data_IF_372760232710
#
_entry.id   IF_372760232710
#
_cell.length_a   1.000
_cell.length_b   1.000
_cell.length_c   1.000
_cell.angle_alpha   90.00
_cell.angle_beta   90.00
_cell.angle_gamma   90.00
#
_symmetry.space_group_name_H-M   'P 1'
#
loop_
_entity.id
_entity.type
_entity.pdbx_description
1 polymer ?
#
# COMPACT_ATOMS: atom_id res chain seq x y z
N UNK A 1 7.05 -8.96 37.93
CA UNK A 1 8.68 -8.67 38.23
C UNK A 1 9.51 -8.31 37.12
N UNK A 2 9.82 -6.99 37.01
CA UNK A 2 10.77 -6.39 35.78
C UNK A 2 9.78 -5.56 34.69
N UNK A 3 9.85 -4.06 34.68
CA UNK A 3 9.24 -2.97 33.94
C UNK A 3 10.79 -2.80 33.39
N UNK A 4 10.48 -2.36 32.42
CA UNK A 4 11.70 -1.77 31.67
C UNK A 4 10.90 -0.36 31.33
N UNK A 5 11.95 0.74 32.03
CA UNK A 5 11.52 2.21 31.70
C UNK A 5 12.45 2.83 30.53
N UNK A 6 12.16 3.36 29.72
CA UNK A 6 12.59 4.18 28.63
C UNK A 6 12.42 5.30 28.98
N UNK A 7 13.70 6.19 29.10
CA UNK A 7 14.18 7.05 29.60
C UNK A 7 14.42 8.57 28.51
N UNK A 8 13.26 9.49 27.94
CA UNK A 8 13.87 10.37 26.65
C UNK A 8 15.24 11.47 27.62
N UNK A 9 16.11 11.75 26.68
CA UNK A 9 17.17 12.46 27.10
C UNK A 9 16.78 13.56 26.12
N UNK A 10 16.78 14.62 26.55
CA UNK A 10 16.44 15.98 26.35
C UNK A 10 17.68 16.59 25.97
N UNK A 11 18.79 17.14 24.98
CA UNK A 11 20.12 17.94 25.02
C UNK A 11 19.89 18.71 24.66
N UNK A 12 19.19 19.99 25.28
CA UNK A 12 19.83 21.36 24.97
C UNK A 12 21.19 21.92 25.56
N UNK A 13 21.91 22.86 24.48
CA UNK A 13 22.75 23.30 24.56
C UNK A 13 22.55 24.90 23.86
N UNK A 14 22.72 26.00 24.97
CA UNK A 14 22.78 26.74 24.16
C UNK A 14 24.56 28.14 24.91
N UNK A 15 25.66 28.11 23.98
CA UNK A 15 26.18 29.23 24.60
C UNK A 15 26.91 30.28 23.41
N UNK A 16 26.91 31.56 24.17
CA UNK A 16 27.06 32.56 23.05
C UNK A 16 28.44 32.80 23.02
N UNK A 17 29.06 33.64 21.74
CA UNK A 17 30.32 34.04 21.95
C UNK A 17 30.56 35.07 20.59
N UNK A 18 29.97 36.68 20.82
CA UNK A 18 30.41 37.75 20.23
C UNK A 18 31.89 37.84 19.87
N UNK A 19 32.75 38.06 19.26
CA UNK A 19 34.14 38.81 18.91
C UNK A 19 33.64 39.49 17.72
N UNK A 20 34.08 40.44 17.44
CA UNK A 20 34.01 41.51 16.09
C UNK A 20 36.28 42.20 16.25
N UNK A 21 36.72 42.08 15.57
CA UNK A 21 37.77 42.53 15.26
C UNK A 21 37.91 43.07 13.86
N UNK A 22 38.61 44.17 13.67
CA UNK A 22 38.56 45.16 12.33
C UNK A 22 39.74 44.73 12.06
N UNK A 23 40.01 45.00 10.32
CA UNK A 23 40.92 45.16 8.93
C UNK A 23 42.31 45.86 9.26
N UNK A 24 43.23 45.35 8.70
CA UNK A 24 44.25 45.94 8.53
C UNK A 24 45.22 45.51 7.07
N UNK A 25 45.87 46.14 6.29
CA UNK A 25 46.92 46.02 5.16
C UNK A 25 47.88 45.18 5.24
N UNK A 26 48.43 45.02 4.28
CA UNK A 26 48.94 45.85 3.32
C UNK A 26 49.75 44.82 1.75
N UNK A 27 49.69 45.33 0.93
CA UNK A 27 50.50 44.83 -0.25
C UNK A 27 51.86 44.15 -0.19
N UNK A 28 52.33 43.18 -0.40
CA UNK A 28 53.45 43.10 -1.24
C UNK A 28 53.40 42.17 -2.67
N UNK A 29 54.22 42.47 -3.37
CA UNK A 29 54.17 42.06 -4.78
C UNK A 29 55.35 41.17 -4.91
N UNK A 30 55.46 39.79 -5.37
CA UNK A 30 56.99 39.62 -5.80
C UNK A 30 56.50 38.69 -7.39
N UNK A 31 56.36 38.92 -7.84
CA UNK A 31 56.88 38.25 -9.38
C UNK A 31 57.50 36.94 -9.51
N UNK A 32 57.20 35.95 -9.75
CA UNK A 32 58.40 34.77 -9.93
C UNK A 32 57.37 33.90 -11.17
N UNK A 33 57.56 34.35 -11.86
CA UNK A 33 57.26 33.23 -13.39
C UNK A 33 57.28 31.31 -13.26
N UNK A 34 56.20 30.82 -13.24
CA UNK A 34 55.82 29.29 -13.52
C UNK A 34 54.73 28.73 -14.02
N UNK A 35 55.12 28.26 -15.00
CA UNK A 35 54.59 27.01 -16.07
C UNK A 35 52.99 26.72 -15.65
N UNK A 36 52.40 26.94 -16.94
CA UNK A 36 51.42 26.05 -17.23
C UNK A 36 51.61 24.63 -17.01
N UNK A 37 51.10 24.23 -16.11
CA UNK A 37 50.40 22.61 -16.35
C UNK A 37 48.84 22.63 -16.57
N UNK A 38 48.30 22.54 -17.88
CA UNK A 38 47.05 22.38 -17.62
C UNK A 38 46.99 20.76 -16.85
N UNK A 39 46.48 20.73 -16.00
CA UNK A 39 45.98 19.30 -15.14
C UNK A 39 44.56 19.58 -16.28
N UNK A 40 43.83 18.82 -16.91
CA UNK A 40 42.47 18.39 -17.55
C UNK A 40 42.04 17.39 -16.16
N UNK A 41 41.56 18.30 -15.37
CA UNK A 41 40.91 17.20 -14.16
C UNK A 41 39.09 17.90 -14.98
N UNK A 42 38.20 17.54 -16.04
CA UNK A 42 37.16 17.37 -16.73
C UNK A 42 36.21 16.16 -15.57
N UNK A 43 35.73 17.20 -14.57
CA UNK A 43 35.24 15.81 -13.90
C UNK A 43 33.77 16.35 -14.85
N UNK A 44 33.59 15.14 -15.56
CA UNK A 44 32.54 14.89 -16.22
C UNK A 44 31.12 15.27 -15.32
N UNK A 45 30.26 16.14 -15.34
CA UNK A 45 29.78 16.60 -14.48
C UNK A 45 28.45 15.89 -15.85
N UNK A 46 27.76 14.83 -14.83
CA UNK A 46 27.00 13.63 -14.99
C UNK A 46 25.11 14.42 -14.85
N UNK A 47 25.07 15.41 -16.04
CA UNK A 47 24.44 16.64 -16.88
C UNK A 47 22.81 15.77 -16.71
N UNK A 48 21.79 16.03 -16.08
CA UNK A 48 20.84 15.82 -16.43
C UNK A 48 20.03 16.30 -17.86
N UNK A 49 19.56 15.49 -18.83
CA UNK A 49 19.11 15.44 -19.83
C UNK A 49 17.46 15.80 -19.52
N UNK A 50 16.94 16.57 -20.75
CA UNK A 50 15.46 16.73 -21.08
C UNK A 50 14.88 16.06 -21.80
N UNK A 51 13.82 15.56 -21.50
CA UNK A 51 12.79 15.13 -22.71
C UNK A 51 11.78 15.96 -22.68
N UNK A 52 11.06 16.23 -24.50
CA UNK A 52 9.67 16.89 -24.58
C UNK A 52 8.63 15.95 -24.14
N UNK A 53 7.15 16.17 -24.42
CA UNK A 53 6.04 15.45 -24.79
C UNK A 53 6.23 14.74 -25.98
N UNK A 54 6.79 15.21 -26.21
CA UNK A 54 6.42 14.21 -28.32
C UNK A 54 7.32 13.34 -28.10
N UNK A 55 8.45 13.71 -27.90
CA UNK A 55 9.59 12.51 -27.43
C UNK A 55 9.52 11.26 -26.13
N UNK A 56 9.04 11.81 -25.67
CA UNK A 56 8.30 10.64 -24.41
C UNK A 56 7.51 9.78 -25.26
N UNK A 57 6.71 10.08 -25.73
CA UNK A 57 5.61 9.53 -26.03
C UNK A 57 6.10 8.08 -27.05
N UNK A 58 6.98 8.57 -27.88
CA UNK A 58 7.28 7.62 -28.92
C UNK A 58 8.21 6.18 -28.02
N UNK A 59 8.72 6.39 -27.05
CA UNK A 59 9.98 5.91 -25.77
C UNK A 59 8.62 5.34 -25.24
N UNK A 60 7.82 5.57 -24.67
CA UNK A 60 6.89 4.62 -23.55
C UNK A 60 6.89 3.38 -23.30
N UNK A 61 7.44 3.10 -24.64
CA UNK A 61 6.83 0.91 -24.67
C UNK A 61 9.23 0.54 -24.62
N UNK A 62 9.88 1.33 -24.85
CA UNK A 62 11.40 1.01 -25.04
C UNK A 62 11.81 0.54 -23.83
N UNK A 63 12.06 -1.01 -24.17
CA UNK A 63 12.31 -1.59 -22.90
C UNK A 63 13.85 -1.16 -22.25
N UNK A 64 14.22 -0.43 -22.79
CA UNK A 64 15.75 -0.22 -22.21
C UNK A 64 15.44 1.55 -21.29
N UNK A 65 14.21 1.20 -21.20
CA UNK A 65 13.77 2.90 -20.63
C UNK A 65 12.53 2.28 -19.72
N UNK A 66 12.76 3.06 -18.40
CA UNK A 66 12.20 2.96 -17.22
C UNK A 66 11.32 4.77 -17.29
N UNK A 67 10.18 4.78 -17.28
CA UNK A 67 9.62 5.90 -16.26
C UNK A 67 9.20 5.64 -15.27
N UNK A 68 9.44 7.08 -14.52
CA UNK A 68 9.01 7.02 -13.09
C UNK A 68 8.19 8.08 -12.62
N UNK A 69 7.40 7.81 -12.04
CA UNK A 69 6.43 8.89 -11.19
C UNK A 69 6.82 8.89 -9.92
N UNK A 70 7.19 10.57 -9.25
CA UNK A 70 7.77 10.81 -8.26
C UNK A 70 6.74 11.14 -7.87
N UNK A 71 5.50 11.78 -7.81
CA UNK A 71 4.77 12.19 -7.34
C UNK A 71 4.11 11.21 -5.98
N UNK A 72 3.67 11.57 -5.00
CA UNK A 72 2.81 10.68 -4.23
C UNK A 72 2.30 9.68 -4.66
N UNK A 73 1.84 8.07 -3.71
CA UNK A 73 1.03 7.21 -4.24
C UNK A 73 -0.31 7.73 -4.65
N UNK A 74 -0.93 8.38 -4.30
CA UNK A 74 -2.79 8.29 -4.39
C UNK A 74 -2.21 9.30 -5.75
N UNK A 75 -1.36 9.95 -5.97
CA UNK A 75 -1.15 10.63 -7.35
C UNK A 75 -0.88 9.24 -8.44
N UNK A 76 -0.44 8.62 -8.09
CA UNK A 76 -0.23 7.30 -8.83
C UNK A 76 -1.44 6.66 -9.52
N UNK A 77 -2.14 6.35 -8.40
CA UNK A 77 -3.03 5.44 -8.80
C UNK A 77 -4.74 5.90 -9.49
N UNK A 78 -4.41 7.24 -8.68
CA UNK A 78 -5.89 8.00 -10.07
C UNK A 78 -5.83 9.22 -9.39
N UNK A 79 -5.86 9.90 -8.53
CA UNK A 79 -6.40 10.53 -7.69
C UNK A 79 -6.00 12.10 -8.41
N UNK A 80 -6.60 13.46 -8.66
CA UNK A 80 -6.10 14.08 -8.96
C UNK A 80 -5.60 15.89 -7.88
N UNK A 81 -4.45 15.36 -7.10
CA UNK A 81 -4.20 15.96 -6.15
C UNK A 81 -3.28 17.31 -6.71
N UNK A 82 -3.15 17.67 -8.12
CA UNK A 82 -2.38 18.49 -8.03
C UNK A 82 -3.31 19.58 -9.43
N UNK A 83 -4.54 18.95 -9.98
CA UNK A 83 -5.48 19.45 -10.57
C UNK A 83 -5.35 19.18 -12.22
N UNK A 84 -4.58 18.07 -11.85
CA UNK A 84 -4.46 17.03 -13.51
C UNK A 84 -6.02 17.18 -14.05
N UNK A 85 -5.77 17.08 -15.33
CA UNK A 85 -7.41 16.67 -16.03
C UNK A 85 -7.72 15.78 -16.28
N UNK A 86 -6.87 14.67 -15.91
CA UNK A 86 -6.92 13.02 -15.79
C UNK A 86 -5.88 12.70 -14.89
N UNK A 87 -6.63 11.86 -14.05
CA UNK A 87 -5.60 11.24 -12.52
C UNK A 87 -4.98 9.51 -13.18
N UNK A 88 -3.94 9.46 -12.48
CA UNK A 88 -3.34 8.27 -12.76
C UNK A 88 -1.68 8.59 -12.94
N UNK A 89 -1.10 7.62 -14.59
CA UNK A 89 0.26 7.53 -14.16
C UNK A 89 0.43 7.55 -15.39
N UNK A 90 1.45 8.00 -15.74
CA UNK A 90 1.97 7.38 -17.72
C UNK A 90 2.03 6.10 -17.90
N UNK A 91 1.73 5.63 -18.93
CA UNK A 91 1.40 4.36 -19.20
C UNK A 91 2.63 3.58 -19.25
N UNK A 92 2.99 2.76 -18.37
CA UNK A 92 4.03 1.97 -18.46
C UNK A 92 5.13 2.03 -17.26
N UNK A 93 4.82 3.43 -16.84
CA UNK A 93 5.68 4.13 -15.58
C UNK A 93 5.92 3.14 -14.34
N UNK A 94 6.67 3.25 -13.57
CA UNK A 94 6.86 2.76 -12.24
C UNK A 94 6.23 4.13 -11.23
N UNK A 95 6.29 3.54 -9.92
CA UNK A 95 5.95 4.62 -8.92
C UNK A 95 7.44 4.55 -7.81
N UNK A 96 7.99 5.59 -7.64
CA UNK A 96 8.91 6.00 -6.79
C UNK A 96 8.51 7.35 -6.02
N UNK A 97 7.39 7.42 -5.10
CA UNK A 97 7.22 8.98 -4.34
C UNK A 97 8.35 9.41 -3.84
N UNK A 98 9.28 10.44 -4.15
CA UNK A 98 10.31 11.01 -3.50
C UNK A 98 10.16 11.27 -1.90
N UNK A 99 9.08 10.76 -1.10
CA UNK A 99 8.97 10.95 -0.03
C UNK A 99 9.94 9.85 0.29
N UNK A 100 9.86 8.64 -0.33
CA UNK A 100 10.48 7.42 -0.16
C UNK A 100 12.06 7.18 0.42
N UNK A 101 12.65 8.52 0.11
CA UNK A 101 14.49 8.53 -0.33
C UNK A 101 14.28 9.15 1.60
N UNK A 102 13.70 9.63 2.24
CA UNK A 102 13.89 9.85 3.68
C UNK A 102 13.67 8.35 4.23
N UNK A 103 12.77 7.63 3.66
CA UNK A 103 12.03 6.89 4.78
C UNK A 103 13.23 5.08 4.46
N UNK A 104 13.83 5.10 2.88
CA UNK A 104 14.85 3.85 2.86
C UNK A 104 16.38 4.22 3.42
N UNK A 105 16.79 2.94 4.45
CA UNK A 105 17.94 3.18 4.73
C UNK A 105 19.17 3.12 3.16
N UNK A 106 20.29 3.64 3.76
CA UNK A 106 21.16 3.89 2.13
C UNK A 106 21.78 2.33 2.04
N UNK A 107 21.50 1.35 2.86
CA UNK A 107 21.69 -0.41 3.02
C UNK A 107 20.81 -0.77 2.08
N UNK A 108 19.48 -0.47 1.79
CA UNK A 108 18.43 -0.47 1.21
C UNK A 108 18.49 -0.21 -0.10
N UNK A 109 18.39 0.74 -0.60
CA UNK A 109 18.00 2.16 -1.29
C UNK A 109 18.04 1.41 -3.21
N UNK A 110 19.50 0.50 -2.69
CA UNK A 110 19.86 0.00 -4.26
C UNK A 110 18.95 -1.21 -4.27
N UNK A 111 18.43 -1.61 -3.66
CA UNK A 111 17.48 -3.32 -3.57
C UNK A 111 16.48 -2.46 -4.09
N UNK A 112 15.95 -1.55 -3.05
CA UNK A 112 14.44 -0.81 -3.29
C UNK A 112 14.14 -0.47 -5.15
N UNK A 113 15.17 0.20 -5.38
CA UNK A 113 15.64 0.90 -6.73
C UNK A 113 15.66 -0.43 -7.59
N UNK A 114 16.19 -1.31 -7.63
CA UNK A 114 16.11 -2.44 -8.41
C UNK A 114 14.80 -3.41 -8.34
N UNK A 115 13.98 -3.55 -7.42
CA UNK A 115 12.35 -4.40 -7.49
C UNK A 115 11.73 -3.08 -8.19
N UNK A 116 12.29 -2.16 -8.17
CA UNK A 116 11.46 -0.91 -9.26
C UNK A 116 11.84 -1.18 -10.75
N UNK A 117 12.61 -1.87 -11.15
CA UNK A 117 13.18 -2.10 -12.10
C UNK A 117 14.31 -1.07 -12.53
N UNK A 118 14.36 0.25 -11.82
CA UNK A 118 15.25 1.51 -11.85
C UNK A 118 16.43 0.89 -11.67
N UNK A 119 17.06 0.28 -12.79
CA UNK A 119 18.80 -0.73 -13.09
C UNK A 119 19.90 0.33 -13.78
N UNK A 120 20.70 0.58 -13.74
CA UNK A 120 21.99 1.05 -14.16
C UNK A 120 22.06 0.86 -15.61
N UNK A 121 21.74 0.10 -16.19
CA UNK A 121 21.42 -0.17 -17.55
C UNK A 121 20.42 0.54 -18.10
N UNK A 122 19.39 0.62 -17.62
CA UNK A 122 18.38 1.91 -18.41
C UNK A 122 19.03 3.10 -18.58
N UNK A 123 18.03 3.75 -19.09
CA UNK A 123 17.49 5.34 -19.26
C UNK A 123 16.48 5.63 -18.34
N UNK A 124 16.57 6.34 -16.96
CA UNK A 124 16.02 6.32 -16.17
C UNK A 124 15.36 8.13 -16.69
N UNK A 125 14.23 7.97 -17.00
CA UNK A 125 12.80 9.41 -17.75
C UNK A 125 12.36 9.61 -15.94
N UNK A 126 12.39 10.33 -15.66
CA UNK A 126 11.55 11.10 -14.22
C UNK A 126 10.93 12.10 -14.54
N UNK A 127 9.73 11.86 -13.97
CA UNK A 127 8.31 13.31 -14.02
C UNK A 127 7.86 13.09 -12.83
N UNK A 128 7.52 14.80 -12.39
CA UNK A 128 6.78 15.13 -11.42
C UNK A 128 5.63 15.84 -12.23
N UNK A 129 4.41 16.30 -11.19
CA UNK A 129 3.59 17.55 -11.34
C UNK A 129 4.11 18.18 -12.65
N UNK A 130 5.02 19.15 -12.51
CA UNK A 130 4.79 20.13 -13.67
C UNK A 130 6.41 19.81 -14.10
N UNK A 131 7.40 19.30 -14.25
CA UNK A 131 9.00 18.70 -14.62
C UNK A 131 9.77 20.21 -14.11
N UNK A 132 9.71 20.94 -13.09
CA UNK A 132 9.79 22.43 -13.21
C UNK A 132 11.01 21.82 -11.80
N UNK A 133 10.45 21.16 -11.04
CA UNK A 133 11.59 21.38 -9.75
C UNK A 133 12.48 20.27 -10.02
N UNK A 134 13.97 20.51 -9.16
CA UNK A 134 15.11 19.59 -9.00
C UNK A 134 14.71 18.40 -8.37
N UNK A 135 14.59 17.34 -9.33
CA UNK A 135 14.48 15.84 -8.92
C UNK A 135 15.22 15.72 -7.93
N UNK A 136 15.07 15.26 -6.40
CA UNK A 136 15.76 14.68 -5.74
C UNK A 136 16.29 13.51 -5.90
N UNK A 137 15.44 12.64 -6.22
CA UNK A 137 15.38 11.01 -7.36
C UNK A 137 16.36 11.42 -8.07
N UNK A 138 16.51 12.41 -9.52
CA UNK A 138 17.29 12.18 -10.12
C UNK A 138 19.14 12.86 -9.53
N UNK A 139 19.19 13.27 -8.27
CA UNK A 139 20.24 13.68 -7.55
C UNK A 139 20.46 12.34 -7.22
N UNK A 140 19.69 11.38 -6.28
CA UNK A 140 20.31 10.47 -5.79
C UNK A 140 20.64 9.37 -7.02
N UNK A 141 19.96 9.32 -7.63
CA UNK A 141 20.16 8.58 -8.59
C UNK A 141 21.82 8.62 -9.46
N UNK A 142 22.17 10.00 -10.08
CA UNK A 142 23.12 10.52 -10.16
C UNK A 142 24.07 10.02 -9.32
N UNK A 143 24.33 10.49 -7.78
CA UNK A 143 25.13 10.02 -6.33
C UNK A 143 25.37 8.29 -6.20
N UNK A 144 24.22 7.27 -6.82
CA UNK A 144 24.36 6.31 -6.58
C UNK A 144 25.41 5.79 -8.18
N UNK A 145 25.53 6.38 -9.26
CA UNK A 145 26.73 6.31 -10.14
C UNK A 145 25.50 5.66 -11.64
N UNK A 146 24.39 6.21 -11.71
CA UNK A 146 23.40 6.13 -12.73
C UNK A 146 24.00 7.00 -13.78
N UNK A 147 24.23 7.18 -14.82
CA UNK A 147 24.69 7.72 -16.22
C UNK A 147 23.78 8.47 -16.93
N UNK A 148 22.55 7.82 -17.42
CA UNK A 148 21.39 8.07 -18.36
C UNK A 148 20.04 8.71 -17.40
N UNK A 149 19.90 9.65 -17.11
CA UNK A 149 18.88 9.93 -15.98
C UNK A 149 18.05 11.18 -17.23
N UNK A 150 16.66 11.38 -17.27
CA UNK A 150 16.31 12.50 -18.11
C UNK A 150 15.36 12.65 -17.01
N UNK A 151 15.00 14.02 -17.53
CA UNK A 151 13.61 14.38 -16.88
C UNK A 151 12.73 14.91 -17.73
N UNK A 152 11.57 14.49 -17.52
CA UNK A 152 10.68 15.29 -18.49
C UNK A 152 9.84 16.43 -18.04
N UNK A 153 10.23 17.58 -18.68
CA UNK A 153 9.95 18.58 -18.27
C UNK A 153 8.38 19.74 -18.14
N UNK A 154 7.98 18.84 -18.79
CA UNK A 154 6.51 19.66 -18.85
C UNK A 154 5.55 18.74 -17.90
N UNK A 155 5.79 17.47 -17.66
CA UNK A 155 5.27 17.36 -16.33
C UNK A 155 3.65 16.20 -16.69
N UNK A 156 3.67 15.22 -15.76
CA UNK A 156 2.24 15.00 -15.68
C UNK A 156 0.96 15.98 -15.64
N UNK A 157 0.93 17.14 -15.45
CA UNK A 157 0.00 17.85 -15.96
C UNK A 157 -0.32 18.42 -16.95
N UNK A 158 0.43 18.67 -17.91
CA UNK A 158 0.78 18.60 -19.34
C UNK A 158 0.42 17.19 -20.08
N UNK A 159 0.48 16.32 -19.84
CA UNK A 159 0.46 14.68 -20.29
C UNK A 159 -1.25 14.72 -20.12
N UNK A 160 -1.86 14.96 -18.62
CA UNK A 160 -3.06 14.95 -19.01
C UNK A 160 -3.88 15.24 -19.81
N UNK A 161 -3.74 17.03 -20.23
CA UNK A 161 -4.39 17.38 -20.92
C UNK A 161 -4.73 16.76 -22.19
N UNK A 162 -3.63 16.37 -22.75
CA UNK A 162 -4.38 15.26 -24.26
C UNK A 162 -4.70 14.19 -24.08
N UNK A 163 -6.03 14.21 -24.19
CA UNK A 163 -6.85 12.74 -24.20
C UNK A 163 -6.33 11.71 -24.94
N UNK A 164 -5.22 11.87 -25.73
CA UNK A 164 -4.76 10.73 -26.69
C UNK A 164 -3.69 10.22 -26.31
N UNK A 165 -3.32 11.14 -25.39
CA UNK A 165 -1.81 10.41 -24.36
C UNK A 165 -1.95 9.27 -23.41
N UNK A 166 -1.21 8.34 -23.52
CA UNK A 166 -1.75 6.75 -22.73
C UNK A 166 -1.64 7.11 -20.99
N UNK A 167 -2.47 7.13 -20.76
CA UNK A 167 -2.37 6.81 -19.07
C UNK A 167 -3.03 5.66 -18.78
N UNK A 168 -2.55 5.26 -17.36
CA UNK A 168 -3.20 3.89 -16.42
C UNK A 168 -3.38 4.49 -15.12
N UNK A 169 -4.18 3.83 -14.36
CA UNK A 169 -4.83 4.13 -13.05
C UNK A 169 -5.22 2.84 -12.39
N UNK A 170 -5.42 2.31 -11.06
CA UNK A 170 -6.50 1.32 -10.46
C UNK A 170 -7.29 1.65 -11.10
N UNK A 171 -8.27 0.62 -11.11
CA UNK A 171 -9.59 1.10 -11.66
C UNK A 171 -10.94 1.02 -10.64
N UNK A 172 -10.48 1.06 -9.27
CA UNK A 172 -11.44 1.66 -8.28
C UNK A 172 -10.55 1.93 -7.34
N UNK A 173 -9.57 2.98 -7.76
CA UNK A 173 -8.86 3.88 -6.78
C UNK A 173 -9.72 4.73 -5.76
N UNK A 174 -10.74 5.07 -6.31
CA UNK A 174 -11.61 5.70 -4.90
C UNK A 174 -11.83 5.46 -4.03
N UNK A 175 -11.90 3.75 -3.97
CA UNK A 175 -11.99 2.94 -2.57
C UNK A 175 -10.79 3.07 -2.04
N UNK A 176 -9.73 3.62 -2.09
CA UNK A 176 -7.79 3.74 -1.34
C UNK A 176 -8.32 4.92 -1.10
N UNK A 177 -8.48 5.46 0.12
CA UNK A 177 -8.45 6.59 0.10
C UNK A 177 -7.23 7.52 0.87
N UNK A 178 -6.71 8.63 0.62
CA UNK A 178 -5.50 9.04 1.30
C UNK A 178 -5.57 10.02 2.79
N UNK A 179 -4.61 9.97 3.32
CA UNK A 179 -5.26 11.12 4.60
C UNK A 179 -5.90 12.42 4.38
N UNK A 180 -5.95 13.06 3.15
CA UNK A 180 -6.24 14.14 3.42
C UNK A 180 -7.75 14.05 2.97
N UNK A 181 -7.86 13.59 1.68
CA UNK A 181 -9.50 12.95 1.55
C UNK A 181 -10.22 12.69 2.97
N UNK A 182 -9.60 11.73 3.98
CA UNK A 182 -10.34 11.45 5.10
C UNK A 182 -10.42 12.72 6.09
N UNK A 183 -9.25 13.62 5.70
CA UNK A 183 -9.13 14.96 6.65
C UNK A 183 -10.53 15.36 6.44
N UNK A 184 -10.60 15.93 4.90
CA UNK A 184 -11.64 16.98 4.17
C UNK A 184 -12.79 15.79 4.77
N UNK A 185 -13.20 14.75 4.36
CA UNK A 185 -14.40 14.22 5.24
C UNK A 185 -14.59 15.01 6.96
N UNK A 186 -13.72 14.26 7.81
CA UNK A 186 -13.99 14.32 9.19
C UNK A 186 -13.94 15.98 9.67
N UNK A 187 -13.80 17.00 8.57
CA UNK A 187 -13.83 18.75 8.85
C UNK A 187 -14.81 19.36 8.17
N UNK A 188 -15.65 18.03 8.03
CA UNK A 188 -17.14 18.31 7.22
C UNK A 188 -17.27 18.98 5.41
N UNK A 189 -15.96 18.79 4.99
CA UNK A 189 -15.96 19.55 3.70
C UNK A 189 -16.37 17.53 2.53
N UNK A 190 -16.37 18.19 1.39
CA UNK A 190 -16.84 16.64 0.38
C UNK A 190 -15.42 16.97 -0.37
N UNK A 191 -14.76 15.58 0.01
CA UNK A 191 -13.63 15.37 -0.91
C UNK A 191 -14.09 14.99 -2.25
N UNK A 192 -13.02 14.63 -3.08
CA UNK A 192 -13.08 13.91 -4.34
C UNK A 192 -14.06 12.74 -4.60
N UNK A 193 -14.65 12.12 -5.09
CA UNK A 193 -15.67 10.76 -4.86
C UNK A 193 -16.23 10.90 -4.14
N UNK A 194 -16.44 11.49 -2.92
CA UNK A 194 -17.58 11.85 -2.00
C UNK A 194 -19.08 12.05 -2.71
N UNK A 195 -20.26 11.30 -2.48
CA UNK A 195 -21.57 11.69 -3.08
C UNK A 195 -22.63 11.49 -1.96
N UNK A 196 -22.18 10.78 -0.70
CA UNK A 196 -22.96 10.77 0.39
C UNK A 196 -23.27 11.94 1.36
N UNK A 197 -24.07 11.74 1.96
CA UNK A 197 -24.27 12.60 3.35
C UNK A 197 -24.07 11.63 4.45
N UNK A 198 -23.85 10.67 4.26
CA UNK A 198 -23.32 9.83 5.75
C UNK A 198 -22.36 8.40 5.60
N UNK A 199 -21.47 8.86 6.13
CA UNK A 199 -20.57 8.49 6.77
C UNK A 199 -19.69 8.17 8.16
N UNK A 200 -18.98 7.05 8.33
CA UNK A 200 -18.27 6.25 9.64
C UNK A 200 -17.08 6.16 9.47
N UNK A 201 -16.19 6.51 10.24
CA UNK A 201 -14.88 6.43 10.11
C UNK A 201 -14.73 5.38 11.11
N UNK A 202 -13.90 4.06 11.33
CA UNK A 202 -13.50 2.95 11.76
C UNK A 202 -12.48 3.01 11.96
N UNK A 203 -12.02 2.47 13.26
CA UNK A 203 -10.52 2.59 13.32
C UNK A 203 -10.48 0.90 13.96
N UNK A 204 -9.71 -0.18 13.30
CA UNK A 204 -9.89 -1.56 13.67
C UNK A 204 -8.73 -2.19 14.04
N UNK A 205 -9.01 -2.67 15.23
CA UNK A 205 -7.63 -3.30 15.84
C UNK A 205 -8.17 -4.54 16.58
N UNK A 206 -7.83 -5.61 16.87
CA UNK A 206 -7.93 -6.86 18.02
C UNK A 206 -7.97 -6.08 19.43
N UNK A 207 -9.30 -6.31 19.97
CA UNK A 207 -9.07 -6.07 21.60
C UNK A 207 -9.59 -4.89 21.93
N UNK A 208 -9.26 -4.57 23.09
CA UNK A 208 -10.01 -3.10 23.52
C UNK A 208 -10.09 -1.87 22.94
N UNK A 209 -8.97 -1.60 21.38
CA UNK A 209 -8.73 -0.27 20.59
C UNK A 209 -8.07 0.44 21.78
N UNK A 210 -6.71 -0.39 22.65
CA UNK A 210 -5.42 0.58 23.66
C UNK A 210 -5.31 1.86 22.78
N UNK A 211 -4.71 1.13 21.31
CA UNK A 211 -4.02 2.71 20.92
C UNK A 211 -4.60 3.38 20.38
N UNK A 212 -5.80 2.69 19.85
CA UNK A 212 -6.78 4.05 19.36
C UNK A 212 -7.50 4.79 20.52
N UNK A 213 -7.31 4.56 21.81
CA UNK A 213 -7.74 5.39 22.57
C UNK A 213 -6.75 6.24 23.52
N UNK A 214 -5.38 6.04 23.02
CA UNK A 214 -4.39 7.23 23.22
C UNK A 214 -4.06 8.12 21.68
N UNK A 215 -4.52 7.84 20.33
CA UNK A 215 -4.66 8.65 19.54
C UNK A 215 -5.35 7.53 18.23
N UNK A 216 -6.46 8.66 17.91
CA UNK A 216 -7.13 7.94 16.49
C UNK A 216 -7.47 8.92 15.97
N UNK A 217 -8.19 8.95 14.85
CA UNK A 217 -8.59 10.09 13.39
C UNK A 217 -10.25 10.55 14.23
N UNK A 218 -9.82 12.17 14.19
CA UNK A 218 -11.25 13.00 15.36
C UNK A 218 -12.52 12.33 14.32
N UNK A 219 -13.56 11.47 15.53
CA UNK A 219 -14.51 11.13 15.65
C UNK A 219 -14.72 9.75 14.81
N UNK A 220 -13.39 8.96 14.34
CA UNK A 220 -13.90 7.77 14.18
C UNK A 220 -14.12 7.11 15.78
N UNK A 221 -14.71 5.60 15.18
CA UNK A 221 -15.27 4.68 16.30
C UNK A 221 -14.07 3.58 16.13
N UNK A 222 -14.25 3.11 17.53
CA UNK A 222 -13.26 1.87 17.13
C UNK A 222 -13.98 0.00 17.16
N UNK A 223 -13.64 -0.49 16.10
CA UNK A 223 -14.30 -2.19 16.20
C UNK A 223 -13.20 -2.69 16.22
N UNK A 224 -13.83 -3.97 17.45
CA UNK A 224 -12.91 -4.98 17.80
C UNK A 224 -13.32 -6.10 16.40
N UNK A 225 -11.95 -6.80 15.74
CA UNK A 225 -12.43 -7.71 15.13
C UNK A 225 -12.91 -8.97 15.68
N UNK A 226 -12.60 -9.29 16.97
CA UNK A 226 -13.44 -10.38 17.72
C UNK A 226 -15.03 -10.19 18.10
N UNK A 227 -15.41 -9.36 17.51
CA UNK A 227 -17.17 -9.18 17.76
C UNK A 227 -17.56 -9.49 15.74
N UNK A 228 -16.66 -9.54 15.05
CA UNK A 228 -16.61 -10.26 13.47
C UNK A 228 -16.28 -11.85 12.94
N UNK A 229 -15.34 -12.19 14.10
CA UNK A 229 -14.67 -13.02 14.12
C UNK A 229 -14.72 -14.09 15.16
N UNK A 230 -14.86 -15.29 15.02
CA UNK A 230 -14.56 -16.20 16.18
C UNK A 230 -14.33 -18.08 16.26
N UNK A 231 -14.29 -18.55 17.15
CA UNK A 231 -13.30 -19.82 17.85
C UNK A 231 -15.01 -20.65 17.00
N UNK A 232 -14.42 -22.14 16.73
CA UNK A 232 -13.04 -22.28 16.73
C UNK A 232 -12.29 -22.15 15.81
N UNK A 233 -12.31 -21.69 14.47
CA UNK A 233 -11.36 -21.39 13.38
C UNK A 233 -11.48 -19.95 13.26
N UNK A 234 -12.18 -19.23 13.86
CA UNK A 234 -11.59 -17.91 13.46
C UNK A 234 -12.52 -16.72 11.87
N UNK A 235 -13.40 -18.07 12.00
CA UNK A 235 -14.41 -17.84 10.61
C UNK A 235 -15.27 -15.88 10.87
N UNK A 236 -16.08 -15.51 9.88
CA UNK A 236 -16.80 -14.61 10.62
C UNK A 236 -17.90 -15.33 11.42
N UNK A 237 -18.42 -14.49 12.24
CA UNK A 237 -19.74 -14.70 12.84
C UNK A 237 -20.95 -14.72 11.99
N UNK A 238 -22.06 -15.24 12.58
CA UNK A 238 -23.57 -15.65 12.21
C UNK A 238 -23.94 -14.11 11.59
N UNK A 239 -24.94 -14.16 9.76
CA UNK A 239 -25.31 -12.96 9.71
C UNK A 239 -25.73 -12.10 10.17
N UNK A 240 -26.93 -12.45 11.30
CA UNK A 240 -27.41 -11.84 12.53
C UNK A 240 -26.43 -11.14 13.43
N UNK A 241 -25.18 -11.09 13.65
CA UNK A 241 -24.32 -10.84 14.50
C UNK A 241 -23.72 -9.79 13.80
N UNK A 242 -23.18 -10.50 12.72
CA UNK A 242 -22.96 -9.10 11.88
C UNK A 242 -23.79 -8.11 11.43
N UNK A 243 -25.01 -7.94 11.46
CA UNK A 243 -25.98 -6.78 11.36
C UNK A 243 -26.01 -6.38 12.67
N UNK A 244 -25.64 -7.24 13.93
CA UNK A 244 -25.85 -6.56 15.11
C UNK A 244 -24.55 -5.58 15.37
N UNK A 245 -23.65 -5.81 14.81
CA UNK A 245 -22.30 -5.39 15.13
C UNK A 245 -22.27 -3.75 13.98
N UNK A 246 -22.74 -4.12 13.08
CA UNK A 246 -22.59 -3.02 11.67
C UNK A 246 -23.77 -2.10 12.06
N UNK A 247 -24.59 -2.41 13.19
CA UNK A 247 -25.96 -1.33 13.10
C UNK A 247 -25.38 -0.65 14.68
N UNK A 248 -24.72 -1.22 15.40
CA UNK A 248 -24.19 -1.13 16.99
C UNK A 248 -23.32 0.38 16.49
N UNK A 249 -22.32 0.09 15.68
CA UNK A 249 -21.49 1.42 15.02
C UNK A 249 -22.05 2.28 14.33
N UNK A 250 -23.48 2.39 13.99
CA UNK A 250 -24.17 3.28 13.19
C UNK A 250 -23.77 3.27 11.54
N UNK A 251 -23.87 1.54 11.05
CA UNK A 251 -23.32 1.23 9.86
C UNK A 251 -24.32 0.39 9.24
N UNK A 252 -25.51 1.39 8.15
CA UNK A 252 -26.39 0.66 7.87
C UNK A 252 -25.58 0.73 6.13
N UNK A 253 -26.26 0.04 5.14
CA UNK A 253 -25.96 -0.72 3.69
C UNK A 253 -26.02 0.88 2.65
N UNK A 254 -26.70 1.71 2.90
CA UNK A 254 -26.05 3.48 2.46
C UNK A 254 -25.25 4.29 3.24
N UNK A 255 -24.51 3.70 4.52
CA UNK A 255 -23.15 4.53 4.99
C UNK A 255 -21.90 4.54 3.94
N UNK A 256 -21.17 5.46 3.95
CA UNK A 256 -19.87 5.25 3.10
C UNK A 256 -19.11 5.04 4.77
N UNK A 257 -18.20 4.02 4.39
CA UNK A 257 -17.47 3.36 5.88
C UNK A 257 -15.96 3.79 4.89
N UNK A 258 -15.26 4.50 6.16
CA UNK A 258 -13.70 4.58 5.57
C UNK A 258 -12.99 3.41 7.03
N UNK A 259 -12.52 2.74 6.65
CA UNK A 259 -11.61 1.64 7.43
C UNK A 259 -10.15 2.16 7.27
N UNK A 260 -9.63 2.12 8.66
CA UNK A 260 -8.26 1.88 8.66
C UNK A 260 -7.70 1.29 10.72
N UNK A 261 -6.21 1.16 10.09
CA UNK A 261 -6.00 0.48 11.57
C UNK A 261 -4.04 0.87 11.66
N UNK A 262 -3.67 0.50 12.74
CA UNK A 262 -2.60 0.37 12.37
C UNK A 262 -1.89 -0.99 11.47
N UNK A 263 -2.73 -1.98 11.91
CA UNK A 263 -2.55 -3.10 10.85
C UNK A 263 -3.62 -3.36 9.91
N UNK A 264 -3.17 -2.46 8.69
CA UNK A 264 -4.24 -2.39 7.60
C UNK A 264 -4.91 -4.15 7.49
N UNK A 265 -4.37 -5.47 7.59
CA UNK A 265 -5.00 -6.31 7.47
C UNK A 265 -6.31 -6.76 8.34
N UNK A 266 -6.35 -6.18 9.41
CA UNK A 266 -7.26 -6.19 10.70
C UNK A 266 -8.89 -4.99 10.01
N UNK A 267 -8.39 -3.85 8.98
CA UNK A 267 -9.04 -3.15 8.25
C UNK A 267 -9.66 -3.57 6.95
N UNK A 268 -8.84 -4.30 6.25
CA UNK A 268 -8.93 -5.42 5.27
C UNK A 268 -10.25 -6.57 6.03
N UNK A 269 -10.03 -6.87 6.91
CA UNK A 269 -10.75 -7.71 7.55
C UNK A 269 -12.30 -7.74 7.41
N UNK A 270 -12.35 -6.75 8.05
CA UNK A 270 -13.59 -5.87 8.39
C UNK A 270 -14.08 -5.49 7.00
N UNK A 271 -13.49 -4.82 6.50
CA UNK A 271 -13.78 -4.34 4.75
C UNK A 271 -14.41 -5.29 4.17
N UNK A 272 -13.57 -6.69 4.49
CA UNK A 272 -14.39 -8.20 3.55
C UNK A 272 -15.80 -8.75 3.88
N UNK A 273 -15.89 -8.03 5.39
CA UNK A 273 -16.85 -8.57 6.27
C UNK A 273 -17.94 -7.30 5.56
N UNK A 274 -17.75 -6.42 5.57
CA UNK A 274 -18.47 -5.37 4.95
C UNK A 274 -19.55 -5.43 3.76
N UNK A 275 -18.36 -5.90 2.97
CA UNK A 275 -19.05 -5.86 1.78
C UNK A 275 -19.51 -6.81 1.21
N UNK A 276 -19.46 -8.35 2.07
CA UNK A 276 -20.46 -9.21 1.92
C UNK A 276 -21.24 -9.10 2.93
N UNK A 277 -21.38 -8.36 4.05
CA UNK A 277 -22.96 -7.99 4.66
C UNK A 277 -23.60 -6.94 3.68
N UNK A 278 -23.10 -6.37 2.85
CA UNK A 278 -23.50 -5.56 2.04
C UNK A 278 -23.79 -3.69 2.27
N UNK A 279 -23.05 -3.37 2.54
CA UNK A 279 -22.27 -1.99 2.67
C UNK A 279 -21.67 -1.39 0.96
N UNK A 280 -22.46 -0.45 0.57
CA UNK A 280 -22.20 -0.11 -0.64
C UNK A 280 -20.84 0.49 -0.98
N UNK A 281 -20.54 1.08 0.24
CA UNK A 281 -19.60 1.97 -0.30
C UNK A 281 -18.44 2.10 0.70
N UNK A 282 -17.61 0.93 0.76
CA UNK A 282 -16.92 0.49 2.05
C UNK A 282 -15.56 0.50 1.12
N UNK A 283 -14.22 1.70 2.26
CA UNK A 283 -13.38 2.28 1.59
C UNK A 283 -12.05 1.97 2.90
N UNK A 284 -10.84 2.04 2.21
CA UNK A 284 -9.69 1.80 3.37
C UNK A 284 -8.71 2.80 3.28
N UNK A 285 -8.31 3.74 4.34
CA UNK A 285 -7.23 4.79 4.31
C UNK A 285 -5.63 3.68 3.86
N UNK A 286 -5.60 4.09 2.47
CA UNK A 286 -4.14 3.97 2.44
C UNK A 286 -2.87 4.21 3.07
N UNK A 287 -1.70 2.72 3.39
CA UNK A 287 -0.96 3.27 4.77
C UNK A 287 -1.18 3.17 6.14
N UNK A 288 -2.80 3.07 6.37
CA UNK A 288 -3.56 3.09 7.62
C UNK A 288 -2.83 4.37 8.74
N UNK A 289 -3.18 4.10 9.91
CA UNK A 289 -3.16 5.04 11.18
C UNK A 289 -1.63 5.85 10.90
N UNK A 290 -0.77 5.00 10.27
CA UNK A 290 0.72 5.28 10.17
C UNK A 290 0.82 6.39 9.26
N UNK A 291 0.14 6.87 7.98
CA UNK A 291 0.22 7.54 6.91
C UNK A 291 -0.67 8.89 7.33
N UNK A 292 -1.76 8.60 8.40
CA UNK A 292 -2.39 10.11 8.90
C UNK A 292 -1.31 10.69 9.86
N UNK A 293 -0.41 9.85 10.43
CA UNK A 293 0.14 10.79 11.18
C UNK A 293 1.37 11.55 10.64
N UNK A 294 2.39 10.48 9.96
CA UNK A 294 3.13 10.79 8.93
C UNK A 294 2.52 12.31 8.13
N UNK A 295 1.44 12.52 7.66
CA UNK A 295 0.64 13.59 6.96
C UNK A 295 0.87 14.92 8.49
N UNK A 296 1.40 15.10 9.48
CA UNK A 296 0.76 15.32 10.45
C UNK A 296 -0.53 15.93 10.70
N UNK A 297 -1.40 15.20 11.02
CA UNK A 297 -3.14 15.82 10.60
C UNK A 297 -3.12 15.17 12.18
N UNK A 298 -4.52 16.14 12.59
CA UNK A 298 -4.51 16.09 13.85
C UNK A 298 -5.50 14.66 14.52
N UNK A 299 -5.02 14.40 15.73
CA UNK A 299 -5.56 13.72 16.31
C UNK A 299 -6.62 13.63 17.33
N UNK A 300 -7.67 12.73 17.64
CA UNK A 300 -8.44 12.60 18.74
C UNK A 300 -7.76 11.78 20.07
N UNK A 301 -8.08 11.53 21.23
CA UNK A 301 -7.93 9.96 22.08
C UNK A 301 -9.21 10.09 23.02
N UNK A 302 -9.11 8.97 23.90
CA UNK A 302 -10.49 8.35 24.69
C UNK A 302 -11.09 7.47 23.70
N UNK A 303 -12.50 7.77 23.85
CA UNK A 303 -13.56 6.71 23.19
C UNK A 303 -14.61 7.25 22.43
N UNK A 304 -15.04 7.42 21.43
CA UNK A 304 -16.15 7.58 20.62
C UNK A 304 -17.18 6.65 20.74
N UNK A 305 -18.21 7.24 21.64
CA UNK A 305 -19.22 6.46 21.61
C UNK A 305 -19.91 6.01 20.01
N UNK A 306 -20.62 5.15 19.24
CA UNK A 306 -20.94 5.50 18.18
C UNK A 306 -22.66 5.49 18.33
N UNK A 307 -23.05 5.95 17.24
CA UNK A 307 -24.74 6.31 17.31
C UNK A 307 -24.74 4.48 16.89
N UNK A 308 -25.76 4.22 17.33
CA UNK A 308 -26.50 2.83 16.80
C UNK A 308 -27.54 3.53 15.29
N UNK A 309 -27.67 2.73 14.50
CA UNK A 309 -28.95 2.84 13.53
C UNK A 309 -29.85 1.43 13.63
N UNK A 310 -30.92 1.89 13.40
CA UNK A 310 -32.08 0.99 14.01
C UNK A 310 -32.37 -0.43 12.76
N UNK A 311 -31.70 -0.18 12.06
CA UNK A 311 -31.47 -1.55 10.71
C UNK A 311 -30.60 -1.03 9.53
N UNK A 312 -30.30 -2.46 9.29
CA UNK A 312 -28.98 -2.25 8.45
C UNK A 312 -29.72 -1.95 6.89
N UNK A 313 -30.78 -2.29 6.71
CA UNK A 313 -31.70 -2.04 5.51
C UNK A 313 -31.63 -2.67 4.04
N UNK A 314 -30.83 -4.22 5.02
CA UNK A 314 -30.97 -5.20 4.20
C UNK A 314 -31.38 -6.31 4.59
N UNK A 315 -30.87 -7.91 4.03
CA UNK A 315 -30.76 -9.18 4.66
C UNK A 315 -29.21 -8.99 4.44
N UNK A 316 -29.15 -9.35 5.39
CA UNK A 316 -27.19 -10.36 5.31
C UNK A 316 -27.55 -11.11 5.43
N UNK A 317 -26.19 -11.80 4.34
CA UNK A 317 -25.77 -11.01 3.64
C UNK A 317 -26.31 -11.02 2.18
N UNK A 318 -25.83 -9.32 1.57
CA UNK A 318 -25.93 -9.28 0.62
C UNK A 318 -25.36 -9.75 -1.13
N UNK A 319 -23.69 -9.86 -0.28
CA UNK A 319 -22.78 -10.65 -1.59
C UNK A 319 -22.06 -11.88 -0.51
N UNK A 320 -23.16 -13.03 -0.49
CA UNK A 320 -22.42 -14.21 0.08
C UNK A 320 -21.32 -14.58 -0.93
N UNK A 321 -20.92 -14.23 -2.21
CA UNK A 321 -19.96 -14.48 -3.53
C UNK A 321 -18.38 -14.15 -2.75
N UNK A 322 -18.62 -12.89 -1.60
CA UNK A 322 -17.51 -12.64 -1.26
C UNK A 322 -16.47 -13.14 -0.17
N UNK A 323 -17.35 -14.15 0.61
CA UNK A 323 -16.47 -15.21 1.75
C UNK A 323 -17.22 -16.23 1.75
N UNK A 324 -16.25 -17.60 1.03
CA UNK A 324 -16.40 -18.94 0.85
C UNK A 324 -16.10 -19.70 1.87
N UNK A 325 -16.55 -20.63 2.17
CA UNK A 325 -16.66 -22.26 2.57
C UNK A 325 -15.71 -23.00 2.25
N UNK A 326 -15.10 -23.79 3.01
CA UNK A 326 -14.56 -24.76 2.62
C UNK A 326 -14.66 -26.23 1.90
N UNK A 327 -16.58 -26.08 1.40
CA UNK A 327 -16.83 -26.95 0.31
C UNK A 327 -16.93 -26.05 -1.22
N UNK A 328 -17.20 -24.69 -1.24
CA UNK A 328 -17.00 -23.78 -1.61
C UNK A 328 -15.52 -23.77 -2.34
N UNK A 329 -14.27 -23.50 -1.92
CA UNK A 329 -13.04 -23.56 -2.00
C UNK A 329 -12.63 -24.41 -2.39
N UNK A 330 -13.08 -26.48 -2.10
CA UNK A 330 -13.20 -27.43 -2.98
C UNK A 330 -13.69 -27.48 -3.86
N UNK A 331 -14.69 -26.46 -4.58
CA UNK A 331 -15.45 -26.45 -5.91
C UNK A 331 -14.38 -25.56 -6.77
N UNK A 332 -13.83 -24.39 -6.06
CA UNK A 332 -12.68 -23.75 -6.98
C UNK A 332 -11.44 -24.37 -7.14
N UNK A 333 -10.91 -24.92 -6.53
CA UNK A 333 -9.49 -26.57 -6.64
C UNK A 333 -9.88 -27.49 -7.77
N UNK A 334 -11.51 -27.90 -8.05
CA UNK A 334 -11.98 -28.62 -8.94
C UNK A 334 -12.48 -28.20 -10.12
N UNK A 335 -12.54 -26.54 -10.30
CA UNK A 335 -12.48 -25.83 -11.74
C UNK A 335 -11.34 -25.73 -12.59
N UNK A 336 -11.29 -25.57 -13.36
CA UNK A 336 -10.18 -25.89 -14.32
C UNK A 336 -9.68 -24.09 -14.49
N UNK A 337 -10.82 -23.43 -14.15
CA UNK A 337 -10.52 -21.79 -14.41
C UNK A 337 -11.17 -21.14 -12.94
N UNK A 338 -10.76 -21.99 -12.08
CA UNK A 338 -10.56 -21.83 -10.42
C UNK A 338 -9.30 -21.43 -10.25
N UNK A 339 -8.77 -20.55 -9.13
CA UNK A 339 -7.73 -20.76 -8.45
C UNK A 339 -7.76 -20.57 -6.93
N UNK A 340 -7.01 -21.22 -5.89
CA UNK A 340 -7.01 -21.15 -4.48
C UNK A 340 -5.81 -20.65 -4.39
N UNK A 341 -5.71 -19.19 -3.80
CA UNK A 341 -4.58 -18.34 -3.76
C UNK A 341 -4.20 -18.37 -2.22
N UNK A 342 -2.93 -19.15 -1.87
CA UNK A 342 -2.46 -18.98 -0.46
C UNK A 342 -1.65 -17.62 0.20
N UNK A 343 -2.37 -16.77 0.40
CA UNK A 343 -1.67 -15.63 0.65
C UNK A 343 -0.59 -15.60 2.16
N UNK A 344 0.44 -16.38 2.41
CA UNK A 344 1.06 -17.07 3.30
C UNK A 344 2.79 -17.02 3.41
N UNK A 345 3.70 -16.55 4.13
CA UNK A 345 4.91 -16.39 3.97
C UNK A 345 4.91 -17.79 3.31
N UNK A 346 6.68 -17.88 2.62
CA UNK A 346 7.12 -18.75 1.80
C UNK A 346 6.97 -20.14 2.73
N UNK A 347 7.45 -19.72 3.91
CA UNK A 347 8.01 -21.04 4.78
C UNK A 347 6.67 -21.42 5.18
N UNK A 348 5.43 -20.67 5.82
CA UNK A 348 4.24 -21.64 5.41
C UNK A 348 4.02 -22.54 4.03
N UNK A 349 4.08 -21.66 3.21
CA UNK A 349 3.42 -22.68 2.45
C UNK A 349 4.24 -23.93 1.65
N UNK A 350 5.52 -23.85 1.63
CA UNK A 350 6.21 -25.43 2.12
C UNK A 350 6.46 -25.66 3.04
N UNK A 351 5.82 -25.83 4.26
CA UNK A 351 5.39 -26.35 5.51
C UNK A 351 6.64 -26.54 6.22
N UNK A 352 7.57 -25.44 6.38
CA UNK A 352 8.51 -25.21 6.98
C UNK A 352 7.86 -24.94 8.61
N UNK A 353 7.10 -24.38 9.29
CA UNK A 353 6.44 -23.38 10.15
C UNK A 353 4.75 -23.59 9.25
N UNK A 354 3.55 -23.63 10.69
CA UNK A 354 2.52 -23.12 10.45
C UNK A 354 1.84 -22.15 9.87
N UNK A 355 3.35 -21.26 10.89
CA UNK A 355 2.26 -19.73 10.89
C UNK A 355 2.31 -19.44 12.62
N UNK A 356 1.40 -20.52 13.11
CA UNK A 356 0.93 -20.02 14.44
C UNK A 356 0.79 -20.86 15.18
N UNK A 357 0.99 -20.12 16.63
CA UNK A 357 1.37 -20.97 17.54
C UNK A 357 -0.10 -21.77 18.42
N UNK A 358 -1.23 -21.22 17.36
CA UNK A 358 -2.53 -22.32 17.65
C UNK A 358 -2.83 -23.07 16.57
N UNK A 359 -1.93 -23.05 15.47
CA UNK A 359 -2.19 -24.22 14.32
C UNK A 359 -1.18 -24.86 14.63
N UNK A 360 -1.35 -26.21 14.90
CA UNK A 360 -0.14 -27.47 14.76
C UNK A 360 0.23 -27.96 13.19
N UNK A 361 -0.78 -28.54 12.41
CA UNK A 361 -0.44 -28.58 11.15
C UNK A 361 0.26 -27.81 10.47
N UNK A 362 1.51 -28.26 9.60
CA UNK A 362 2.02 -27.55 8.67
C UNK A 362 1.85 -27.79 7.61
N UNK A 363 2.04 -27.37 6.27
CA UNK A 363 2.37 -27.57 5.05
C UNK A 363 1.18 -26.92 4.51
N UNK A 364 0.54 -27.12 3.21
CA UNK A 364 -0.41 -25.73 2.01
C UNK A 364 -1.44 -27.09 1.59
N UNK A 365 -2.82 -26.00 1.40
CA UNK A 365 -3.77 -26.75 0.65
C UNK A 365 -3.29 -27.55 -0.59
N UNK A 366 -3.28 -28.54 -1.10
CA UNK A 366 -3.04 -29.02 -2.24
C UNK A 366 -3.64 -28.75 -3.66
N UNK A 367 -2.86 -28.51 -4.44
CA UNK A 367 -3.16 -27.60 -5.67
C UNK A 367 -3.59 -26.13 -5.51
N UNK A 368 -3.83 -25.43 -4.14
CA UNK A 368 -3.84 -23.80 -4.20
C UNK A 368 -1.74 -23.64 -4.64
N UNK A 369 -1.92 -22.38 -5.27
CA UNK A 369 -1.00 -21.66 -5.63
C UNK A 369 -0.52 -20.51 -4.72
N UNK A 370 0.31 -20.23 -4.86
CA UNK A 370 1.20 -18.88 -3.51
C UNK A 370 1.11 -17.66 -4.54
N UNK A 371 0.43 -17.13 -3.50
CA UNK A 371 -0.42 -15.87 -4.11
C UNK A 371 0.84 -14.30 -3.17
N UNK A 372 1.87 -14.93 -2.79
CA UNK A 372 2.80 -14.11 -1.88
C UNK A 372 2.12 -13.57 -0.95
N UNK A 373 2.99 -13.07 0.04
CA UNK A 373 2.64 -12.32 1.55
C UNK A 373 3.36 -11.45 1.89
N UNK A 374 4.39 -11.95 2.80
CA UNK A 374 5.53 -11.44 3.28
C UNK A 374 6.54 -12.41 4.12
N UNK A 375 6.92 -11.44 5.15
CA UNK A 375 8.07 -12.77 6.02
C UNK A 375 7.03 -13.85 6.65
N UNK A 376 6.41 -13.15 7.30
CA UNK A 376 6.03 -14.32 8.37
C UNK A 376 4.27 -14.26 8.35
N UNK A 377 3.69 -14.57 9.10
CA UNK A 377 1.96 -14.53 9.21
C UNK A 377 1.45 -13.46 9.59
N UNK A 378 2.60 -11.97 9.59
CA UNK A 378 1.49 -10.79 10.33
C UNK A 378 2.28 -9.94 9.53
N UNK A 379 3.08 -10.30 8.78
CA UNK A 379 3.45 -9.45 7.48
C UNK A 379 3.28 -9.48 5.86
N UNK A 380 3.73 -8.18 4.77
CA UNK A 380 2.53 -7.92 4.16
C UNK A 380 3.59 -7.73 2.64
N UNK A 381 4.64 -7.35 3.12
CA UNK A 381 6.22 -6.84 2.30
C UNK A 381 5.99 -6.43 0.97
N UNK A 382 5.38 -7.90 0.21
CA UNK A 382 5.10 -7.93 -0.93
C UNK A 382 4.24 -7.18 -1.70
N UNK A 383 3.14 -6.90 -0.90
CA UNK A 383 1.65 -6.20 -1.11
C UNK A 383 1.67 -4.45 -0.80
N UNK A 384 2.96 -4.29 0.26
CA UNK A 384 3.47 -2.88 0.24
C UNK A 384 4.31 -2.12 0.51
N UNK A 385 4.56 -0.70 0.06
CA UNK A 385 5.49 -0.02 0.08
C UNK A 385 5.94 0.24 1.42
N UNK A 386 7.22 0.81 1.11
CA UNK A 386 8.21 1.48 2.61
C UNK A 386 7.38 2.04 3.47
N UNK A 387 6.48 2.79 3.01
CA UNK A 387 4.74 3.66 4.04
C UNK A 387 3.85 2.89 4.17
N UNK A 388 3.80 1.56 3.75
CA UNK A 388 2.79 1.01 3.92
C UNK A 388 1.72 0.83 3.29
N UNK A 389 1.49 2.10 2.44
CA UNK A 389 0.96 1.99 1.28
C UNK A 389 0.78 0.81 0.30
N UNK A 390 -0.61 0.49 -0.32
CA UNK A 390 -0.40 -0.77 -0.93
C UNK A 390 0.56 -0.59 -2.48
N UNK A 391 1.27 -1.33 -2.73
CA UNK A 391 2.38 -1.50 -3.72
C UNK A 391 1.55 -1.57 -4.92
N UNK A 392 2.34 -1.26 -5.76
CA UNK A 392 2.19 -0.53 -7.53
C UNK A 392 1.39 -2.33 -7.88
N UNK A 393 -0.04 -1.51 -8.60
CA UNK A 393 -1.06 -2.64 -8.85
C UNK A 393 -0.22 -3.46 -10.09
N UNK A 394 0.41 -3.02 -10.71
CA UNK A 394 1.06 -3.70 -11.91
C UNK A 394 2.01 -4.33 -11.55
N UNK A 395 2.80 -4.44 -10.51
CA UNK A 395 4.07 -5.42 -9.62
C UNK A 395 2.95 -6.37 -9.06
N UNK A 396 2.07 -5.66 -8.49
CA UNK A 396 1.03 -6.95 -7.88
C UNK A 396 0.42 -7.63 -8.97
N UNK A 397 -0.15 -7.72 -10.02
CA UNK A 397 -0.65 -8.26 -11.01
C UNK A 397 0.29 -9.21 -11.69
N UNK A 398 1.79 -8.69 -12.14
CA UNK A 398 2.87 -9.33 -12.59
C UNK A 398 3.27 -10.57 -11.88
N UNK A 399 3.97 -10.45 -10.89
CA UNK A 399 4.03 -11.84 -10.14
C UNK A 399 2.91 -12.51 -9.70
N UNK A 400 1.63 -11.95 -9.18
CA UNK A 400 0.29 -13.42 -9.45
C UNK A 400 0.00 -14.02 -10.80
N UNK A 401 0.57 -13.23 -11.64
CA UNK A 401 0.13 -13.80 -13.12
C UNK A 401 2.07 -15.32 -13.63
N UNK A 402 2.68 -15.11 -12.51
CA UNK A 402 3.72 -15.47 -12.73
C UNK A 402 3.57 -17.37 -12.47
N UNK A 403 2.22 -16.95 -10.77
CA UNK A 403 1.78 -18.19 -10.40
C UNK A 403 0.45 -18.50 -11.24
N UNK A 404 -0.08 -17.96 -12.26
CA UNK A 404 -1.35 -18.40 -13.22
C UNK A 404 -2.31 -17.88 -12.37
N UNK A 405 -2.26 -16.53 -11.65
CA UNK A 405 -3.42 -15.93 -10.92
C UNK A 405 -3.47 -14.68 -11.85
N UNK A 406 -4.85 -15.03 -12.62
CA UNK A 406 -5.11 -13.77 -13.50
C UNK A 406 -6.99 -13.11 -13.18
N UNK A 407 -6.98 -11.87 -13.45
CA UNK A 407 -8.62 -11.48 -13.77
C UNK A 407 -9.56 -12.14 -14.16
N UNK A 408 -8.96 -13.04 -15.17
CA UNK A 408 -10.13 -13.80 -16.05
C UNK A 408 -10.63 -14.98 -15.45
N UNK A 409 -9.71 -15.83 -14.41
CA UNK A 409 -10.39 -16.92 -13.59
C UNK A 409 -10.88 -16.19 -12.19
N UNK A 410 -11.66 -17.51 -11.48
CA UNK A 410 -12.34 -17.61 -10.55
C UNK A 410 -11.29 -17.72 -9.37
N UNK A 411 -11.03 -16.36 -8.21
CA UNK A 411 -10.05 -16.07 -7.35
C UNK A 411 -10.26 -16.30 -6.14
N UNK A 412 -9.97 -17.37 -5.29
CA UNK A 412 -10.26 -17.26 -4.32
C UNK A 412 -8.65 -16.96 -3.26
N UNK A 413 -9.05 -16.22 -2.34
CA UNK A 413 -7.61 -15.92 -1.54
C UNK A 413 -7.86 -16.41 -0.04
N UNK A 414 -7.13 -17.11 0.50
CA UNK A 414 -7.29 -17.63 2.12
C UNK A 414 -5.39 -17.33 2.27
N UNK A 415 -5.67 -17.49 3.88
CA UNK A 415 -3.76 -17.58 4.30
C UNK A 415 -4.45 -18.54 5.54
N UNK A 416 -3.95 -18.02 6.84
CA UNK A 416 -4.53 -19.10 8.10
C UNK A 416 -6.10 -19.08 8.44
N UNK A 417 -6.05 -17.87 8.67
CA UNK A 417 -7.44 -17.38 9.13
C UNK A 417 -8.05 -16.26 8.57
N UNK A 418 -7.97 -15.70 7.24
CA UNK A 418 -8.34 -14.70 6.78
C UNK A 418 -7.91 -13.18 6.36
N UNK A 419 -7.76 -12.75 7.21
CA UNK A 419 -6.95 -11.69 7.41
C UNK A 419 -6.09 -11.06 6.09
N UNK A 420 -4.85 -11.63 5.89
CA UNK A 420 -4.06 -11.55 4.91
C UNK A 420 -4.79 -11.83 3.74
N UNK A 421 -5.67 -12.38 3.46
CA UNK A 421 -6.35 -13.16 2.78
C UNK A 421 -7.70 -11.70 2.11
N UNK A 422 -7.86 -11.14 3.09
CA UNK A 422 -9.01 -9.90 2.95
C UNK A 422 -8.18 -8.63 2.33
N UNK A 423 -7.00 -8.51 2.66
CA UNK A 423 -5.89 -7.36 2.04
C UNK A 423 -6.18 -7.51 0.63
N UNK A 424 -5.25 -8.91 0.03
CA UNK A 424 -5.48 -9.69 -1.13
C UNK A 424 -6.39 -9.11 -2.23
N UNK A 425 -7.73 -9.63 -1.38
CA UNK A 425 -9.23 -9.74 -1.76
C UNK A 425 -9.23 -8.20 -2.04
N UNK A 426 -9.14 -7.28 -1.11
CA UNK A 426 -9.38 -5.68 -1.34
C UNK A 426 -9.16 -5.52 -2.71
N UNK A 427 -7.31 -5.70 -2.60
CA UNK A 427 -6.25 -5.29 -3.92
C UNK A 427 -6.26 -5.66 -4.99
N UNK A 428 -7.18 -6.80 -5.54
CA UNK A 428 -7.59 -7.58 -6.45
C UNK A 428 -9.03 -7.09 -7.13
N UNK A 429 -10.29 -6.77 -5.92
CA UNK A 429 -11.57 -5.71 -6.25
C UNK A 429 -10.74 -4.28 -6.45
N UNK A 430 -9.60 -3.67 -6.10
CA UNK A 430 -9.13 -2.52 -6.28
C UNK A 430 -8.54 -2.35 -7.98
N UNK A 431 -8.43 -3.52 -8.50
CA UNK A 431 -8.07 -3.90 -9.99
C UNK A 431 -8.83 -3.78 -10.80
N UNK A 432 -10.21 -4.29 -10.58
CA UNK A 432 -11.14 -4.49 -11.33
C UNK A 432 -11.22 -5.58 -11.62
N UNK A 433 -10.98 -6.53 -10.58
CA UNK A 433 -11.07 -8.08 -10.92
C UNK A 433 -12.82 -7.95 -10.14
N UNK A 434 -13.73 -9.23 -10.94
CA UNK A 434 -14.66 -9.32 -10.71
C UNK A 434 -15.03 -10.64 -9.57
N UNK A 435 -14.35 -11.73 -10.20
CA UNK A 435 -14.63 -13.08 -9.67
C UNK A 435 -13.82 -13.39 -9.03
N UNK A 436 -13.66 -12.35 -7.62
CA UNK A 436 -13.15 -12.51 -6.08
C UNK A 436 -13.37 -12.66 -5.26
N UNK A 437 -12.63 -14.00 -4.30
CA UNK A 437 -13.81 -13.73 -3.04
C UNK A 437 -12.59 -14.18 -1.89
N UNK A 438 -12.37 -14.47 -0.70
CA UNK A 438 -12.12 -14.95 0.46
C UNK A 438 -12.21 -16.17 1.21
N UNK A 439 -11.24 -17.28 1.14
CA UNK A 439 -12.20 -18.76 1.57
C UNK A 439 -11.65 -17.96 3.03
N UNK A 440 -12.96 -18.25 3.92
CA UNK A 440 -12.68 -17.68 5.22
C UNK A 440 -11.44 -18.92 6.16
N UNK A 441 -12.20 -19.82 6.32
CA UNK A 441 -11.40 -21.31 6.92
C UNK A 441 -9.99 -21.32 6.52
N UNK A 442 -9.79 -21.11 5.53
CA UNK A 442 -8.33 -20.74 5.09
C UNK A 442 -7.36 -22.57 5.67
N UNK A 443 -6.18 -22.05 5.92
CA UNK A 443 -5.03 -23.63 6.34
C UNK A 443 -5.81 -24.11 7.73
N UNK A 444 -5.94 -23.36 8.69
CA UNK A 444 -6.54 -23.41 9.75
C UNK A 444 -7.92 -24.45 9.87
N UNK A 445 -8.67 -24.37 9.38
CA UNK A 445 -10.06 -25.39 9.19
C UNK A 445 -9.98 -26.31 8.19
N UNK A 446 -8.89 -26.12 6.97
CA UNK A 446 -8.59 -27.20 6.07
C UNK A 446 -7.81 -27.95 6.45
N UNK A 447 -7.21 -28.10 7.45
CA UNK A 447 -5.47 -28.51 8.36
C UNK A 447 -6.28 -29.40 9.54
N UNK A 448 -7.53 -28.53 10.14
CA UNK A 448 -8.03 -29.39 11.13
C UNK A 448 -8.96 -30.49 10.86
N UNK A 449 -9.51 -31.14 9.34
CA UNK A 449 -9.79 -32.18 8.67
C UNK A 449 -8.75 -33.13 8.19
N UNK A 450 -8.57 -34.19 9.05
CA UNK A 450 -7.15 -34.84 8.36
C UNK A 450 -7.38 -35.61 6.90
N UNK A 451 -8.48 -35.69 6.50
CA UNK A 451 -9.24 -35.98 4.95
C UNK A 451 -8.86 -35.20 3.75
N UNK A 452 -9.14 -34.07 4.39
CA UNK A 452 -8.38 -32.90 3.20
C UNK A 452 -7.08 -33.36 2.86
N UNK A 453 -6.46 -32.95 1.10
CA UNK A 453 -5.40 -33.40 0.81
C UNK A 453 -4.69 -31.83 1.29
N UNK A 454 -2.81 -32.13 1.74
CA UNK A 454 -1.86 -31.44 1.90
C UNK A 454 -0.96 -31.40 1.27
N UNK A 455 0.09 -30.69 1.29
CA UNK A 455 1.59 -30.72 0.30
C UNK A 455 2.05 -30.09 1.37
N UNK A 456 3.64 -30.74 1.09
CA UNK A 456 4.73 -29.73 1.59
C UNK A 456 6.17 -29.76 0.37
N UNK A 457 7.24 -29.17 1.23
CA UNK A 457 8.23 -28.55 0.10
C UNK A 457 7.90 -27.82 -0.87
N UNK A 458 9.29 -27.56 -1.54
CA UNK A 458 8.92 -26.30 -2.49
C UNK A 458 8.41 -27.26 -3.65
N UNK A 459 7.31 -26.56 -4.32
CA UNK A 459 7.00 -27.30 -5.59
C UNK A 459 7.86 -27.44 -6.88
N UNK A 460 7.73 -28.23 -7.22
CA UNK A 460 8.32 -29.05 -8.75
C UNK A 460 7.96 -27.46 -9.67
N UNK A 461 9.00 -26.69 -10.37
CA UNK A 461 8.67 -25.72 -11.00
C UNK A 461 7.46 -26.40 -12.48
N UNK A 462 6.47 -26.38 -12.75
CA UNK A 462 5.67 -26.71 -13.98
C UNK A 462 6.14 -26.17 -15.10
#
# INVERSE_FOLDING_TARGET
MMRRKFALLLVAAAIIGNITFTACGNKVNTNTTEKKVESSDKKETNDINNISTEELKKRINEENVVIVDTRDEASYIGWTLAGEERGGHIKGAVDFPTSWLDKIEDKDMQKTLDDKGIIKSKEIIIYDVNGKEKSRLADKLLGLGYTNVTIYTEGIKAWSQDKELPMDKLARYEKLVHPQWVNALVNGEKPETFENDKYVVVEVSWGDGKDYKEAHIPGAVHLDTGLIEEEPWWNIVSDEKIETVLTSIGVDKDTTVVLYGADSTAAARVASVMMYAGVEDVRLMNGGFGAWTEAGLKTENGNIEPKSVESFGAKVPVHPEYIINTKEAKEILADENGELVSVRSWAEYIGETSGYSYIEPKGRISGAVWGHAGSDPYHMEHFRNVDNTMRNFHEIEAFWKDWGITSDKKVSYFCGTGWRASETFFYAYLMGWDDVSVYDGGWYEWSGDESNPIETGAPEKK
#
